data_IF_217495731903
#
_entry.id   IF_217495731903
#
_cell.length_a   1.000
_cell.length_b   1.000
_cell.length_c   1.000
_cell.angle_alpha   90.00
_cell.angle_beta   90.00
_cell.angle_gamma   90.00
#
_symmetry.space_group_name_H-M   'P 1'
#
loop_
_entity.id
_entity.type
_entity.pdbx_description
1 polymer ?
2 non-polymer ?
3 water ?
#
# COMPACT_ATOMS: atom_id res chain seq x y z
N UNK A 1 -24.61 -7.55 -10.20
CA UNK A 1 -23.20 -7.42 -10.65
C UNK A 1 -22.36 -8.42 -9.89
N UNK A 2 -21.96 -9.50 -10.56
CA UNK A 2 -21.23 -10.57 -9.92
C UNK A 2 -19.91 -10.07 -9.32
N UNK A 3 -19.29 -9.12 -10.01
CA UNK A 3 -17.98 -8.62 -9.59
C UNK A 3 -18.13 -7.74 -8.35
N UNK A 4 -19.14 -6.89 -8.34
CA UNK A 4 -19.38 -6.08 -7.18
C UNK A 4 -19.71 -6.96 -5.98
N UNK A 5 -20.46 -8.04 -6.23
CA UNK A 5 -20.75 -9.02 -5.19
C UNK A 5 -19.50 -9.71 -4.61
N UNK A 6 -18.53 -10.01 -5.45
CA UNK A 6 -17.24 -10.58 -5.01
C UNK A 6 -16.52 -9.68 -3.99
N UNK A 7 -16.69 -8.37 -4.15
CA UNK A 7 -16.06 -7.40 -3.26
C UNK A 7 -16.90 -7.28 -1.98
N UNK A 8 -18.22 -7.15 -2.15
CA UNK A 8 -19.08 -6.92 -1.00
C UNK A 8 -19.01 -8.11 -0.05
N UNK A 9 -18.89 -9.31 -0.62
CA UNK A 9 -18.83 -10.54 0.16
C UNK A 9 -17.58 -10.62 1.04
N UNK A 10 -16.58 -9.78 0.75
CA UNK A 10 -15.31 -9.83 1.46
C UNK A 10 -15.07 -8.59 2.31
N UNK A 11 -16.11 -7.81 2.53
CA UNK A 11 -16.06 -6.78 3.55
C UNK A 11 -16.47 -7.37 4.89
N UNK A 12 -15.60 -7.23 5.89
CA UNK A 12 -15.90 -7.73 7.24
C UNK A 12 -16.24 -6.54 8.12
N UNK A 13 -17.34 -6.65 8.84
CA UNK A 13 -17.82 -5.53 9.64
C UNK A 13 -17.62 -5.84 11.11
N UNK A 14 -16.93 -4.93 11.79
CA UNK A 14 -16.63 -5.04 13.23
C UNK A 14 -17.33 -3.95 14.01
N UNK A 15 -18.39 -4.31 14.74
CA UNK A 15 -19.05 -3.33 15.58
C UNK A 15 -18.15 -2.84 16.70
N UNK A 16 -18.30 -1.57 17.06
CA UNK A 16 -17.65 -0.99 18.22
C UNK A 16 -16.13 -0.91 18.10
N UNK A 17 -15.67 -0.70 16.88
CA UNK A 17 -14.27 -0.46 16.60
C UNK A 17 -14.19 0.68 15.62
N UNK A 18 -13.36 1.68 15.90
CA UNK A 18 -12.48 1.68 17.06
C UNK A 18 -13.13 2.19 18.34
N UNK A 19 -14.36 2.72 18.24
CA UNK A 19 -15.09 3.17 19.40
C UNK A 19 -16.51 2.61 19.45
N UNK A 20 -17.10 2.57 20.65
CA UNK A 20 -18.44 2.02 20.75
C UNK A 20 -19.43 2.82 19.91
N UNK A 21 -20.34 2.11 19.23
CA UNK A 21 -21.42 2.74 18.49
C UNK A 21 -21.23 2.76 16.99
N UNK A 22 -20.00 2.58 16.54
CA UNK A 22 -19.71 2.56 15.11
C UNK A 22 -19.42 1.16 14.60
N UNK A 23 -19.25 1.05 13.30
CA UNK A 23 -18.95 -0.21 12.69
C UNK A 23 -17.80 -0.02 11.73
N UNK A 24 -16.72 -0.76 11.94
CA UNK A 24 -15.56 -0.67 11.07
C UNK A 24 -15.74 -1.62 9.90
N UNK A 25 -15.63 -1.08 8.70
CA UNK A 25 -15.75 -1.90 7.50
C UNK A 25 -14.35 -2.25 7.02
N UNK A 26 -13.96 -3.51 7.24
CA UNK A 26 -12.59 -4.00 7.02
C UNK A 26 -12.45 -4.57 5.61
N UNK A 27 -11.59 -3.97 4.80
CA UNK A 27 -11.38 -4.46 3.44
C UNK A 27 -10.33 -5.55 3.38
N UNK A 28 -9.77 -5.94 4.52
CA UNK A 28 -8.73 -6.97 4.55
C UNK A 28 -9.05 -8.23 3.73
N UNK A 29 -10.28 -8.75 3.82
CA UNK A 29 -10.54 -9.99 3.09
C UNK A 29 -10.59 -9.81 1.58
N UNK A 30 -10.77 -8.57 1.13
CA UNK A 30 -10.71 -8.28 -0.29
C UNK A 30 -9.30 -8.54 -0.78
N UNK A 31 -8.29 -8.18 0.03
CA UNK A 31 -6.88 -8.36 -0.36
C UNK A 31 -6.47 -9.83 -0.33
N UNK A 32 -7.09 -10.59 0.57
CA UNK A 32 -6.75 -11.97 0.75
C UNK A 32 -7.29 -12.92 -0.32
N UNK A 33 -8.34 -12.48 -1.01
CA UNK A 33 -8.95 -13.26 -2.04
C UNK A 33 -8.62 -12.62 -3.38
N UNK A 34 -7.75 -13.28 -4.16
CA UNK A 34 -7.23 -12.60 -5.34
C UNK A 34 -8.31 -12.26 -6.34
N UNK A 35 -9.36 -13.07 -6.41
CA UNK A 35 -10.49 -12.76 -7.30
C UNK A 35 -11.25 -11.50 -6.86
N UNK A 36 -11.37 -11.30 -5.56
CA UNK A 36 -11.99 -10.11 -5.00
C UNK A 36 -11.19 -8.84 -5.24
N UNK A 37 -9.89 -8.93 -5.03
CA UNK A 37 -9.02 -7.80 -5.26
C UNK A 37 -9.01 -7.41 -6.73
N UNK A 38 -8.92 -8.41 -7.61
CA UNK A 38 -8.98 -8.16 -9.06
C UNK A 38 -10.29 -7.47 -9.44
N UNK A 39 -11.38 -7.91 -8.80
CA UNK A 39 -12.69 -7.35 -9.08
C UNK A 39 -12.75 -5.87 -8.69
N UNK A 40 -12.29 -5.57 -7.48
CA UNK A 40 -12.28 -4.20 -6.96
C UNK A 40 -11.49 -3.25 -7.86
N UNK A 41 -10.30 -3.69 -8.25
CA UNK A 41 -9.43 -2.89 -9.10
C UNK A 41 -10.10 -2.69 -10.46
N UNK A 42 -10.66 -3.76 -11.00
CA UNK A 42 -11.32 -3.68 -12.30
C UNK A 42 -12.52 -2.74 -12.31
N UNK A 43 -13.32 -2.77 -11.26
CA UNK A 43 -14.50 -1.92 -11.17
C UNK A 43 -14.08 -0.46 -11.11
N UNK A 44 -13.02 -0.18 -10.37
CA UNK A 44 -12.56 1.19 -10.21
C UNK A 44 -11.95 1.66 -11.52
N UNK A 45 -11.17 0.80 -12.16
CA UNK A 45 -10.52 1.16 -13.41
C UNK A 45 -11.58 1.41 -14.49
N UNK A 46 -12.57 0.52 -14.57
CA UNK A 46 -13.63 0.67 -15.56
C UNK A 46 -14.41 1.97 -15.35
N UNK A 47 -14.77 2.27 -14.10
CA UNK A 47 -15.42 3.53 -13.82
C UNK A 47 -14.59 4.73 -14.25
N UNK A 48 -13.29 4.68 -13.96
CA UNK A 48 -12.41 5.80 -14.26
C UNK A 48 -12.23 6.00 -15.76
N UNK A 49 -12.08 4.92 -16.52
CA UNK A 49 -11.97 5.05 -17.98
C UNK A 49 -13.27 5.53 -18.60
N UNK A 50 -14.39 5.08 -18.04
CA UNK A 50 -15.70 5.45 -18.59
C UNK A 50 -16.03 6.92 -18.32
N UNK A 51 -15.35 7.50 -17.32
CA UNK A 51 -15.65 8.86 -16.85
C UNK A 51 -14.66 9.91 -17.32
N UNK A 52 -13.40 9.53 -17.47
CA UNK A 52 -12.34 10.47 -17.82
C UNK A 52 -11.59 10.13 -19.10
N UNK A 53 -11.93 9.02 -19.74
CA UNK A 53 -11.19 8.56 -20.91
C UNK A 53 -9.69 8.54 -20.62
N UNK A 54 -8.91 9.22 -21.44
CA UNK A 54 -7.46 9.20 -21.26
C UNK A 54 -6.88 10.41 -20.54
N UNK A 55 -7.72 11.12 -19.80
CA UNK A 55 -7.32 12.41 -19.23
C UNK A 55 -6.52 12.28 -17.93
N UNK A 56 -6.50 11.07 -17.35
CA UNK A 56 -5.84 10.90 -16.08
C UNK A 56 -4.34 10.75 -16.29
N UNK A 57 -3.55 11.54 -15.57
CA UNK A 57 -2.10 11.43 -15.65
C UNK A 57 -1.53 10.48 -14.60
N UNK A 58 -2.02 10.58 -13.36
CA UNK A 58 -1.49 9.80 -12.25
C UNK A 58 -2.61 9.41 -11.28
N UNK A 59 -2.39 8.31 -10.57
CA UNK A 59 -3.16 7.98 -9.39
C UNK A 59 -2.37 8.49 -8.18
N UNK A 60 -3.06 9.05 -7.19
CA UNK A 60 -2.44 9.36 -5.92
C UNK A 60 -3.03 8.44 -4.89
N UNK A 61 -2.16 7.68 -4.21
CA UNK A 61 -2.61 6.79 -3.15
C UNK A 61 -2.36 7.39 -1.78
N UNK A 62 -3.33 7.24 -0.89
CA UNK A 62 -3.22 7.78 0.47
C UNK A 62 -2.70 6.77 1.50
N UNK A 63 -1.69 7.21 2.25
CA UNK A 63 -1.04 6.44 3.34
C UNK A 63 -2.08 6.20 4.43
N UNK A 64 -2.32 4.94 4.82
CA UNK A 64 -1.60 3.75 4.40
C UNK A 64 -2.47 2.78 3.57
N UNK A 65 -3.76 2.72 3.87
CA UNK A 65 -4.63 1.71 3.24
C UNK A 65 -4.85 2.02 1.77
N UNK A 66 -4.69 3.27 1.39
CA UNK A 66 -4.79 3.64 -0.02
C UNK A 66 -3.62 3.10 -0.82
N UNK A 67 -2.50 2.84 -0.13
CA UNK A 67 -1.31 2.26 -0.77
C UNK A 67 -1.60 0.85 -1.29
N UNK A 68 -2.57 0.18 -0.66
CA UNK A 68 -2.98 -1.17 -1.05
C UNK A 68 -3.62 -1.20 -2.43
N UNK A 69 -4.23 -0.10 -2.84
CA UNK A 69 -5.01 -0.07 -4.06
C UNK A 69 -4.39 0.79 -5.14
N UNK A 70 -3.74 1.87 -4.74
CA UNK A 70 -3.20 2.85 -5.68
C UNK A 70 -2.32 2.25 -6.78
N UNK A 71 -1.26 1.53 -6.40
CA UNK A 71 -0.38 1.01 -7.45
C UNK A 71 -1.05 0.00 -8.38
N UNK A 72 -1.87 -0.90 -7.85
CA UNK A 72 -2.59 -1.82 -8.73
C UNK A 72 -3.57 -1.13 -9.66
N UNK A 73 -4.26 -0.11 -9.16
CA UNK A 73 -5.20 0.67 -9.99
C UNK A 73 -4.44 1.43 -11.05
N UNK A 74 -3.33 2.03 -10.65
CA UNK A 74 -2.48 2.74 -11.61
C UNK A 74 -2.02 1.78 -12.71
N UNK A 75 -1.51 0.63 -12.33
CA UNK A 75 -1.04 -0.37 -13.30
C UNK A 75 -2.12 -0.77 -14.28
N UNK A 76 -3.32 -1.03 -13.76
CA UNK A 76 -4.42 -1.41 -14.61
C UNK A 76 -4.68 -0.34 -15.67
N UNK A 77 -4.45 0.92 -15.29
CA UNK A 77 -4.75 2.06 -16.14
C UNK A 77 -3.57 2.51 -16.99
N UNK A 78 -2.41 1.87 -16.79
CA UNK A 78 -1.19 2.21 -17.52
C UNK A 78 -0.49 3.46 -16.99
N UNK A 79 -0.74 3.80 -15.73
CA UNK A 79 -0.31 5.09 -15.18
C UNK A 79 0.66 4.85 -14.02
N UNK A 80 1.40 5.89 -13.67
CA UNK A 80 2.14 5.88 -12.42
C UNK A 80 1.27 6.25 -11.24
N UNK A 81 1.82 6.03 -10.06
CA UNK A 81 1.16 6.32 -8.81
C UNK A 81 2.09 7.22 -7.98
N UNK A 82 1.54 8.32 -7.50
CA UNK A 82 2.25 9.18 -6.58
C UNK A 82 1.71 8.98 -5.17
N UNK A 83 2.54 9.30 -4.18
CA UNK A 83 2.23 8.98 -2.81
C UNK A 83 1.94 10.23 -1.99
N UNK A 84 0.90 10.15 -1.18
CA UNK A 84 0.63 11.14 -0.16
C UNK A 84 0.78 10.45 1.20
N UNK A 85 1.74 10.90 1.98
CA UNK A 85 2.18 10.20 3.18
C UNK A 85 1.87 10.96 4.45
N UNK A 86 1.80 10.22 5.56
CA UNK A 86 1.81 10.86 6.85
C UNK A 86 3.10 11.68 6.98
N UNK A 87 2.99 12.85 7.60
CA UNK A 87 4.10 13.78 7.67
C UNK A 87 5.31 13.17 8.38
N UNK A 88 6.49 13.46 7.86
CA UNK A 88 7.75 13.00 8.47
C UNK A 88 8.44 11.86 7.73
N UNK A 89 7.79 11.33 6.70
CA UNK A 89 8.25 10.11 6.05
C UNK A 89 8.98 10.36 4.73
N UNK A 90 8.75 11.52 4.11
CA UNK A 90 9.23 11.78 2.76
C UNK A 90 10.46 12.68 2.78
N UNK A 91 11.47 12.34 1.96
CA UNK A 91 12.67 13.15 1.87
C UNK A 91 12.45 14.33 0.94
N UNK A 92 13.37 15.27 0.93
CA UNK A 92 13.28 16.44 0.04
C UNK A 92 12.21 17.41 0.51
N UNK A 93 12.06 18.53 -0.21
CA UNK A 93 11.12 19.57 0.18
C UNK A 93 9.67 19.10 0.07
N UNK A 94 8.85 19.43 1.08
CA UNK A 94 7.48 18.95 1.15
C UNK A 94 6.51 20.06 1.53
N UNK A 95 5.24 19.78 1.23
CA UNK A 95 4.11 20.54 1.72
C UNK A 95 3.36 19.61 2.63
N UNK A 96 2.66 20.15 3.62
CA UNK A 96 1.82 19.32 4.47
C UNK A 96 0.49 20.01 4.83
N UNK A 97 -0.46 19.23 5.29
CA UNK A 97 -1.81 19.71 5.51
C UNK A 97 -2.43 18.92 6.66
N UNK A 98 -3.04 19.65 7.60
CA UNK A 98 -3.66 19.01 8.76
C UNK A 98 -5.03 18.47 8.44
N UNK A 99 -5.62 17.80 9.43
CA UNK A 99 -6.97 17.24 9.30
C UNK A 99 -7.28 16.54 10.61
N UNK A 100 -8.50 16.73 11.10
CA UNK A 100 -8.83 16.22 12.42
C UNK A 100 -8.84 14.70 12.37
N UNK A 101 -8.32 14.06 13.41
CA UNK A 101 -8.27 12.60 13.48
C UNK A 101 -8.90 12.11 14.77
N UNK A 105 -5.31 16.17 15.82
CA UNK A 105 -4.83 16.67 14.54
C UNK A 105 -3.79 15.73 13.96
N UNK A 106 -3.89 15.47 12.66
CA UNK A 106 -2.88 14.69 11.96
C UNK A 106 -2.45 15.47 10.72
N UNK A 107 -1.36 15.05 10.09
CA UNK A 107 -0.86 15.75 8.91
C UNK A 107 -0.43 14.79 7.79
N UNK A 108 -0.86 15.12 6.58
CA UNK A 108 -0.39 14.45 5.37
C UNK A 108 0.61 15.32 4.66
N UNK A 109 1.41 14.71 3.80
CA UNK A 109 2.55 15.39 3.21
C UNK A 109 2.75 14.91 1.75
N UNK A 110 3.26 15.78 0.92
CA UNK A 110 3.63 15.41 -0.44
C UNK A 110 4.92 16.11 -0.83
N UNK A 111 5.74 15.45 -1.64
CA UNK A 111 6.98 16.09 -2.12
C UNK A 111 6.59 17.23 -3.05
N UNK A 112 7.24 18.38 -2.89
CA UNK A 112 6.93 19.54 -3.73
C UNK A 112 7.08 19.19 -5.22
N UNK A 113 7.88 18.17 -5.53
CA UNK A 113 8.06 17.77 -6.93
C UNK A 113 7.27 16.54 -7.37
N UNK A 114 6.21 16.21 -6.62
CA UNK A 114 5.43 15.02 -6.91
C UNK A 114 4.70 15.15 -8.25
N UNK A 115 4.25 16.36 -8.56
CA UNK A 115 3.50 16.63 -9.77
C UNK A 115 3.84 18.00 -10.30
N UNK A 116 3.67 18.18 -11.61
CA UNK A 116 3.82 19.49 -12.24
C UNK A 116 2.47 20.18 -12.38
N UNK A 117 2.44 21.51 -12.28
CA UNK A 117 1.20 22.26 -12.47
C UNK A 117 0.43 21.76 -13.70
N UNK A 118 -0.88 21.57 -13.57
CA UNK A 118 -1.71 21.15 -14.70
C UNK A 118 -1.89 19.64 -14.85
N UNK A 119 -1.05 18.86 -14.19
CA UNK A 119 -1.18 17.41 -14.27
C UNK A 119 -2.44 16.98 -13.58
N UNK A 120 -3.08 15.93 -14.09
CA UNK A 120 -4.43 15.54 -13.69
C UNK A 120 -4.38 14.24 -12.93
N UNK A 121 -5.01 14.22 -11.77
CA UNK A 121 -4.81 13.12 -10.82
C UNK A 121 -6.13 12.61 -10.27
N UNK A 122 -6.19 11.32 -9.98
CA UNK A 122 -7.30 10.72 -9.25
C UNK A 122 -6.77 10.18 -7.93
N UNK A 123 -7.46 10.50 -6.84
CA UNK A 123 -7.00 10.11 -5.52
C UNK A 123 -7.78 8.86 -5.09
N UNK A 124 -7.07 7.88 -4.53
CA UNK A 124 -7.70 6.64 -4.05
C UNK A 124 -7.36 6.36 -2.58
N UNK A 125 -8.38 5.92 -1.86
CA UNK A 125 -8.18 5.45 -0.49
C UNK A 125 -9.12 4.27 -0.28
N UNK A 126 -8.94 3.52 0.78
CA UNK A 126 -9.81 2.38 0.99
C UNK A 126 -11.26 2.79 1.31
N UNK A 127 -11.42 3.84 2.12
CA UNK A 127 -12.68 4.13 2.77
C UNK A 127 -12.82 5.64 2.92
N UNK A 128 -14.00 6.15 2.57
CA UNK A 128 -14.33 7.54 2.84
C UNK A 128 -15.27 7.58 4.06
N UNK A 129 -14.83 8.25 5.12
CA UNK A 129 -15.66 8.45 6.30
C UNK A 129 -16.03 9.94 6.44
N UNK A 130 -15.40 10.68 7.36
CA UNK A 130 -15.62 12.12 7.41
C UNK A 130 -15.09 12.84 6.17
N UNK A 131 -14.13 12.24 5.48
CA UNK A 131 -13.52 12.90 4.30
C UNK A 131 -12.38 13.85 4.65
N UNK A 132 -11.98 13.86 5.91
CA UNK A 132 -10.87 14.70 6.36
C UNK A 132 -9.56 14.42 5.64
N UNK A 133 -9.17 13.15 5.58
CA UNK A 133 -7.97 12.72 4.91
C UNK A 133 -7.99 13.04 3.41
N UNK A 134 -9.13 12.76 2.78
CA UNK A 134 -9.25 12.94 1.36
C UNK A 134 -9.22 14.44 1.06
N UNK A 135 -9.77 15.22 1.96
CA UNK A 135 -9.79 16.67 1.81
C UNK A 135 -8.39 17.24 1.87
N UNK A 136 -7.59 16.78 2.84
CA UNK A 136 -6.20 17.17 2.99
C UNK A 136 -5.38 16.81 1.75
N UNK A 137 -5.66 15.63 1.20
CA UNK A 137 -4.98 15.20 -0.01
C UNK A 137 -5.32 16.13 -1.15
N UNK A 138 -6.60 16.49 -1.27
CA UNK A 138 -7.03 17.40 -2.31
C UNK A 138 -6.33 18.75 -2.19
N UNK A 139 -6.23 19.27 -0.97
CA UNK A 139 -5.59 20.56 -0.74
C UNK A 139 -4.14 20.53 -1.19
N UNK A 140 -3.43 19.48 -0.79
CA UNK A 140 -2.02 19.35 -1.11
C UNK A 140 -1.84 19.33 -2.62
N UNK A 141 -2.68 18.56 -3.31
CA UNK A 141 -2.57 18.46 -4.76
C UNK A 141 -2.87 19.80 -5.45
N UNK A 142 -3.85 20.52 -4.91
CA UNK A 142 -4.24 21.82 -5.43
C UNK A 142 -3.12 22.82 -5.26
N UNK A 143 -2.35 22.66 -4.18
CA UNK A 143 -1.23 23.55 -3.92
C UNK A 143 -0.05 23.28 -4.84
N UNK A 144 -0.01 22.10 -5.45
CA UNK A 144 0.92 21.82 -6.54
C UNK A 144 0.36 22.26 -7.88
N UNK A 145 -0.82 22.85 -7.85
CA UNK A 145 -1.54 23.24 -9.05
C UNK A 145 -1.85 22.04 -9.94
N UNK A 146 -2.02 20.88 -9.32
CA UNK A 146 -2.54 19.72 -10.03
C UNK A 146 -4.07 19.82 -10.07
N UNK A 147 -4.66 19.19 -11.09
CA UNK A 147 -6.10 19.12 -11.23
C UNK A 147 -6.59 17.77 -10.69
N UNK A 148 -7.38 17.80 -9.63
CA UNK A 148 -7.94 16.59 -9.08
C UNK A 148 -9.24 16.27 -9.82
N UNK A 149 -9.22 15.21 -10.65
CA UNK A 149 -10.37 14.87 -11.46
C UNK A 149 -11.46 14.17 -10.66
N UNK A 150 -11.06 13.40 -9.66
CA UNK A 150 -11.98 12.59 -8.89
C UNK A 150 -11.25 11.99 -7.69
N UNK A 151 -12.01 11.68 -6.65
CA UNK A 151 -11.53 10.85 -5.56
C UNK A 151 -12.39 9.59 -5.55
N UNK A 152 -11.78 8.46 -5.24
CA UNK A 152 -12.46 7.18 -5.27
C UNK A 152 -12.10 6.33 -4.04
N UNK A 153 -13.04 5.50 -3.60
CA UNK A 153 -12.74 4.51 -2.55
C UNK A 153 -13.53 3.21 -2.77
N UNK A 154 -13.17 2.17 -2.04
CA UNK A 154 -13.93 0.95 -2.06
C UNK A 154 -15.24 1.18 -1.30
N UNK A 155 -15.14 1.89 -0.18
CA UNK A 155 -16.23 1.97 0.78
C UNK A 155 -16.51 3.42 1.14
N UNK A 156 -17.79 3.76 1.26
CA UNK A 156 -18.21 5.12 1.65
C UNK A 156 -19.23 5.02 2.79
N UNK A 157 -19.04 5.80 3.85
CA UNK A 157 -19.99 5.83 4.96
C UNK A 157 -20.88 7.06 4.80
N UNK A 158 -22.06 6.83 4.23
CA UNK A 158 -22.84 7.93 3.69
C UNK A 158 -23.35 8.91 4.76
N UNK A 159 -23.61 8.44 5.96
CA UNK A 159 -24.15 9.32 7.00
C UNK A 159 -23.15 10.37 7.47
N UNK A 160 -21.88 10.22 7.12
CA UNK A 160 -20.86 11.16 7.57
C UNK A 160 -20.69 12.29 6.56
N UNK A 161 -21.28 12.12 5.38
CA UNK A 161 -21.31 13.18 4.38
C UNK A 161 -19.92 13.67 3.95
N UNK A 162 -18.96 12.76 3.86
CA UNK A 162 -17.65 13.12 3.34
C UNK A 162 -17.70 13.63 1.91
N UNK A 163 -18.61 13.08 1.11
CA UNK A 163 -18.77 13.40 -0.30
C UNK A 163 -19.06 14.91 -0.49
N UNK A 164 -19.99 15.43 0.29
CA UNK A 164 -20.26 16.87 0.31
C UNK A 164 -18.99 17.69 0.58
N UNK A 165 -18.16 17.19 1.50
CA UNK A 165 -16.97 17.92 1.94
C UNK A 165 -15.92 18.07 0.83
N UNK A 166 -15.91 17.14 -0.13
CA UNK A 166 -14.97 17.18 -1.27
C UNK A 166 -15.51 17.98 -2.44
N UNK A 167 -16.82 18.18 -2.49
CA UNK A 167 -17.42 18.99 -3.55
C UNK A 167 -16.61 20.28 -3.67
N UNK A 168 -16.30 20.71 -4.89
CA UNK A 168 -16.97 20.23 -6.10
C UNK A 168 -16.21 19.13 -6.86
N UNK A 169 -15.20 18.55 -6.23
CA UNK A 169 -14.54 17.39 -6.83
C UNK A 169 -15.47 16.18 -6.76
N UNK A 170 -15.63 15.46 -7.88
CA UNK A 170 -16.47 14.26 -7.93
C UNK A 170 -15.92 13.15 -7.02
N UNK A 171 -16.83 12.34 -6.48
CA UNK A 171 -16.43 11.18 -5.70
C UNK A 171 -17.19 9.94 -6.17
N UNK A 172 -16.52 8.81 -6.10
CA UNK A 172 -17.12 7.52 -6.45
C UNK A 172 -16.64 6.45 -5.48
N UNK A 173 -17.57 5.67 -4.95
CA UNK A 173 -17.27 4.50 -4.15
C UNK A 173 -17.94 3.27 -4.73
N UNK A 174 -17.32 2.11 -4.51
CA UNK A 174 -17.90 0.84 -4.92
C UNK A 174 -19.10 0.48 -4.06
N UNK A 175 -18.93 0.65 -2.75
CA UNK A 175 -19.91 0.22 -1.78
C UNK A 175 -20.26 1.34 -0.78
N UNK A 176 -21.52 1.36 -0.35
CA UNK A 176 -21.98 2.39 0.56
C UNK A 176 -22.68 1.74 1.76
N UNK A 177 -22.28 2.17 2.96
CA UNK A 177 -22.99 1.82 4.19
C UNK A 177 -23.38 3.11 4.89
N UNK A 178 -24.36 3.06 5.77
CA UNK A 178 -24.73 4.25 6.55
C UNK A 178 -23.49 4.75 7.30
N UNK B 1 20.77 -6.99 -16.74
CA UNK B 1 19.28 -7.07 -16.67
C UNK B 1 18.67 -5.69 -16.94
N UNK B 2 18.05 -5.53 -18.09
CA UNK B 2 17.48 -4.24 -18.47
C UNK B 2 16.24 -3.96 -17.62
N UNK B 3 15.55 -5.01 -17.21
CA UNK B 3 14.42 -4.86 -16.29
C UNK B 3 14.93 -4.34 -14.96
N UNK B 4 16.04 -4.88 -14.48
CA UNK B 4 16.61 -4.43 -13.22
C UNK B 4 17.09 -2.99 -13.35
N UNK B 5 17.68 -2.66 -14.49
CA UNK B 5 18.09 -1.29 -14.74
C UNK B 5 16.88 -0.33 -14.69
N UNK B 6 15.75 -0.75 -15.20
CA UNK B 6 14.51 0.04 -15.14
C UNK B 6 14.12 0.39 -13.70
N UNK B 7 14.45 -0.50 -12.76
CA UNK B 7 14.16 -0.22 -11.36
C UNK B 7 15.26 0.62 -10.73
N UNK B 8 16.52 0.24 -10.94
CA UNK B 8 17.64 0.91 -10.29
C UNK B 8 17.71 2.37 -10.70
N UNK B 9 17.44 2.64 -11.97
CA UNK B 9 17.48 4.01 -12.47
C UNK B 9 16.43 4.92 -11.86
N UNK B 10 15.44 4.33 -11.20
CA UNK B 10 14.38 5.12 -10.59
C UNK B 10 14.48 5.20 -9.06
N UNK B 11 15.55 4.65 -8.48
CA UNK B 11 15.84 4.88 -7.07
C UNK B 11 16.56 6.22 -6.95
N UNK B 12 16.08 7.06 -6.06
CA UNK B 12 16.63 8.40 -5.84
C UNK B 12 17.29 8.41 -4.49
N UNK B 13 18.53 8.88 -4.40
CA UNK B 13 19.27 8.77 -3.14
C UNK B 13 19.47 10.11 -2.47
N UNK B 14 18.95 10.25 -1.25
CA UNK B 14 18.97 11.52 -0.51
C UNK B 14 19.96 11.49 0.65
N UNK B 15 20.97 12.35 0.64
CA UNK B 15 21.93 12.33 1.73
C UNK B 15 21.34 12.96 2.99
N UNK B 16 21.80 12.50 4.14
CA UNK B 16 21.45 13.14 5.39
C UNK B 16 19.96 13.12 5.68
N UNK B 17 19.29 12.06 5.24
CA UNK B 17 17.89 11.80 5.61
C UNK B 17 17.75 10.35 6.05
N UNK B 18 17.14 10.13 7.22
CA UNK B 18 16.51 11.17 8.02
C UNK B 18 17.44 11.86 9.01
N UNK B 19 18.67 11.39 9.11
CA UNK B 19 19.63 11.97 10.04
C UNK B 19 20.95 12.20 9.32
N UNK B 20 21.80 13.08 9.84
CA UNK B 20 23.04 13.34 9.13
C UNK B 20 23.90 12.09 8.97
N UNK B 21 24.40 11.89 7.75
CA UNK B 21 25.37 10.84 7.48
C UNK B 21 24.76 9.63 6.83
N UNK B 22 23.44 9.49 6.92
CA UNK B 22 22.80 8.37 6.28
C UNK B 22 22.24 8.78 4.93
N UNK B 23 22.16 7.82 4.02
CA UNK B 23 21.60 8.06 2.69
C UNK B 23 20.27 7.34 2.54
N UNK B 24 19.24 8.09 2.21
CA UNK B 24 17.91 7.52 2.05
C UNK B 24 17.65 7.11 0.60
N UNK B 25 17.24 5.84 0.41
CA UNK B 25 16.95 5.35 -0.93
C UNK B 25 15.45 5.46 -1.16
N UNK B 26 15.07 6.45 -1.95
CA UNK B 26 13.67 6.79 -2.17
C UNK B 26 13.15 5.99 -3.36
N UNK B 27 12.18 5.11 -3.10
CA UNK B 27 11.60 4.27 -4.12
C UNK B 27 10.40 4.92 -4.81
N UNK B 28 10.04 6.15 -4.42
CA UNK B 28 8.88 6.83 -5.01
C UNK B 28 8.88 6.87 -6.54
N UNK B 29 10.04 7.17 -7.18
CA UNK B 29 10.02 7.24 -8.64
C UNK B 29 9.74 5.90 -9.33
N UNK B 30 9.99 4.78 -8.65
CA UNK B 30 9.64 3.46 -9.16
C UNK B 30 8.13 3.35 -9.29
N UNK B 31 7.41 3.84 -8.29
CA UNK B 31 5.94 3.81 -8.34
C UNK B 31 5.41 4.76 -9.39
N UNK B 32 6.09 5.89 -9.57
CA UNK B 32 5.58 6.92 -10.48
C UNK B 32 5.77 6.56 -11.95
N UNK B 33 6.72 5.67 -12.25
CA UNK B 33 6.97 5.22 -13.62
C UNK B 33 6.40 3.83 -13.80
N UNK B 34 5.32 3.70 -14.58
CA UNK B 34 4.62 2.41 -14.57
C UNK B 34 5.46 1.26 -15.09
N UNK B 35 6.41 1.56 -15.99
CA UNK B 35 7.28 0.53 -16.52
C UNK B 35 8.24 0.04 -15.46
N UNK B 36 8.65 0.95 -14.56
CA UNK B 36 9.58 0.61 -13.48
C UNK B 36 8.90 -0.25 -12.42
N UNK B 37 7.68 0.13 -12.06
CA UNK B 37 6.91 -0.64 -11.09
C UNK B 37 6.63 -2.04 -11.61
N UNK B 38 6.20 -2.12 -12.87
CA UNK B 38 5.95 -3.41 -13.50
C UNK B 38 7.20 -4.29 -13.49
N UNK B 39 8.36 -3.72 -13.77
CA UNK B 39 9.62 -4.47 -13.79
C UNK B 39 9.92 -5.03 -12.41
N UNK B 40 9.79 -4.16 -11.41
CA UNK B 40 10.02 -4.56 -10.00
C UNK B 40 9.18 -5.76 -9.61
N UNK B 41 7.88 -5.67 -9.85
CA UNK B 41 6.98 -6.75 -9.50
C UNK B 41 7.33 -8.00 -10.29
N UNK B 42 7.60 -7.85 -11.58
CA UNK B 42 7.95 -8.98 -12.44
C UNK B 42 9.21 -9.70 -11.97
N UNK B 43 10.23 -8.93 -11.60
CA UNK B 43 11.47 -9.51 -11.11
C UNK B 43 11.27 -10.26 -9.79
N UNK B 44 10.49 -9.67 -8.88
CA UNK B 44 10.21 -10.32 -7.60
C UNK B 44 9.41 -11.59 -7.83
N UNK B 45 8.37 -11.49 -8.67
CA UNK B 45 7.51 -12.65 -8.98
C UNK B 45 8.31 -13.79 -9.57
N UNK B 46 9.20 -13.48 -10.52
CA UNK B 46 9.95 -14.50 -11.22
C UNK B 46 10.91 -15.18 -10.24
N UNK B 47 11.56 -14.40 -9.39
CA UNK B 47 12.43 -14.99 -8.35
C UNK B 47 11.66 -15.97 -7.46
N UNK B 48 10.50 -15.53 -6.99
CA UNK B 48 9.69 -16.33 -6.05
C UNK B 48 9.16 -17.60 -6.70
N UNK B 49 8.67 -17.50 -7.93
CA UNK B 49 8.24 -18.71 -8.67
C UNK B 49 9.41 -19.66 -8.96
N UNK B 50 10.59 -19.10 -9.26
CA UNK B 50 11.74 -19.91 -9.59
C UNK B 50 12.30 -20.61 -8.37
N UNK B 51 12.06 -20.03 -7.20
CA UNK B 51 12.61 -20.55 -5.94
C UNK B 51 11.63 -21.45 -5.20
N UNK B 52 10.32 -21.14 -5.28
CA UNK B 52 9.31 -21.81 -4.45
C UNK B 52 8.26 -22.54 -5.25
N UNK B 53 8.25 -22.36 -6.57
CA UNK B 53 7.30 -23.05 -7.42
C UNK B 53 5.91 -22.76 -6.90
N UNK B 54 5.14 -23.81 -6.63
CA UNK B 54 3.77 -23.64 -6.15
C UNK B 54 3.58 -23.64 -4.64
N UNK B 55 4.65 -23.48 -3.89
CA UNK B 55 4.61 -23.67 -2.45
C UNK B 55 4.03 -22.47 -1.70
N UNK B 56 4.07 -21.29 -2.30
CA UNK B 56 3.59 -20.10 -1.61
C UNK B 56 2.05 -20.08 -1.57
N UNK B 57 1.49 -19.81 -0.39
CA UNK B 57 0.04 -19.70 -0.24
C UNK B 57 -0.41 -18.24 -0.24
N UNK B 58 0.36 -17.39 0.42
CA UNK B 58 0.07 -15.96 0.54
C UNK B 58 1.33 -15.11 0.56
N UNK B 59 1.14 -13.86 0.13
CA UNK B 59 2.10 -12.79 0.36
C UNK B 59 1.63 -12.04 1.59
N UNK B 60 2.55 -11.65 2.48
CA UNK B 60 2.23 -10.76 3.57
C UNK B 60 2.90 -9.44 3.35
N UNK B 61 2.14 -8.36 3.40
CA UNK B 61 2.68 -7.04 3.13
C UNK B 61 2.84 -6.30 4.44
N UNK B 62 4.00 -5.69 4.64
CA UNK B 62 4.30 -4.93 5.85
C UNK B 62 3.89 -3.46 5.70
N UNK B 63 3.07 -2.99 6.64
CA UNK B 63 2.69 -1.57 6.75
C UNK B 63 3.94 -0.69 6.82
N UNK B 64 4.05 0.43 6.07
CA UNK B 64 3.11 0.89 5.05
C UNK B 64 3.69 0.72 3.65
N UNK B 65 5.00 0.82 3.54
CA UNK B 65 5.59 0.79 2.21
C UNK B 65 5.55 -0.59 1.60
N UNK B 66 5.44 -1.64 2.42
CA UNK B 66 5.18 -3.00 1.94
C UNK B 66 3.82 -3.14 1.27
N UNK B 67 2.87 -2.29 1.65
CA UNK B 67 1.51 -2.31 1.09
C UNK B 67 1.56 -1.88 -0.38
N UNK B 68 2.59 -1.15 -0.76
CA UNK B 68 2.70 -0.63 -2.14
C UNK B 68 3.04 -1.77 -3.12
N UNK B 69 3.69 -2.80 -2.61
CA UNK B 69 4.18 -3.89 -3.45
C UNK B 69 3.44 -5.19 -3.23
N UNK B 70 3.02 -5.45 -2.02
CA UNK B 70 2.47 -6.76 -1.69
C UNK B 70 1.28 -7.18 -2.53
N UNK B 71 0.27 -6.30 -2.69
CA UNK B 71 -0.90 -6.70 -3.46
C UNK B 71 -0.58 -6.96 -4.95
N UNK B 72 0.24 -6.11 -5.55
CA UNK B 72 0.60 -6.30 -6.95
C UNK B 72 1.42 -7.56 -7.13
N UNK B 73 2.32 -7.84 -6.19
CA UNK B 73 3.09 -9.06 -6.22
C UNK B 73 2.17 -10.26 -6.05
N UNK B 74 1.27 -10.21 -5.08
CA UNK B 74 0.32 -11.29 -4.91
C UNK B 74 -0.46 -11.53 -6.20
N UNK B 75 -0.99 -10.46 -6.75
CA UNK B 75 -1.80 -10.58 -7.95
C UNK B 75 -1.02 -11.23 -9.10
N UNK B 76 0.23 -10.83 -9.29
CA UNK B 76 1.09 -11.42 -10.32
C UNK B 76 1.31 -12.92 -10.10
N UNK B 77 1.30 -13.35 -8.84
CA UNK B 77 1.47 -14.77 -8.51
C UNK B 77 0.16 -15.57 -8.42
N UNK B 78 -0.97 -14.87 -8.56
CA UNK B 78 -2.29 -15.48 -8.42
C UNK B 78 -2.67 -15.79 -6.99
N UNK B 79 -2.05 -15.07 -6.06
CA UNK B 79 -2.21 -15.27 -4.62
C UNK B 79 -2.92 -14.10 -3.97
N UNK B 80 -3.45 -14.34 -2.78
CA UNK B 80 -3.94 -13.26 -1.95
C UNK B 80 -2.81 -12.67 -1.13
N UNK B 81 -3.13 -11.53 -0.49
CA UNK B 81 -2.18 -10.77 0.31
C UNK B 81 -2.80 -10.56 1.70
N UNK B 82 -2.07 -10.98 2.74
CA UNK B 82 -2.44 -10.66 4.11
C UNK B 82 -1.64 -9.47 4.59
N UNK B 83 -2.15 -8.79 5.61
CA UNK B 83 -1.59 -7.52 6.04
C UNK B 83 -1.04 -7.61 7.44
N UNK B 84 0.17 -7.08 7.60
CA UNK B 84 0.75 -6.86 8.91
C UNK B 84 0.83 -5.35 9.15
N UNK B 85 0.20 -4.90 10.22
CA UNK B 85 0.05 -3.48 10.48
C UNK B 85 0.74 -3.04 11.77
N UNK B 86 0.96 -1.73 11.89
CA UNK B 86 1.27 -1.14 13.18
C UNK B 86 0.13 -1.40 14.15
N UNK B 87 0.44 -1.60 15.43
CA UNK B 87 -0.58 -1.93 16.42
C UNK B 87 -1.66 -0.85 16.52
N UNK B 88 -2.91 -1.29 16.69
CA UNK B 88 -4.02 -0.37 16.91
C UNK B 88 -4.92 -0.18 15.69
N UNK B 89 -4.51 -0.71 14.54
CA UNK B 89 -5.18 -0.42 13.27
C UNK B 89 -6.15 -1.51 12.83
N UNK B 90 -5.87 -2.75 13.23
CA UNK B 90 -6.70 -3.88 12.81
C UNK B 90 -7.84 -4.15 13.79
N UNK B 91 -9.06 -4.36 13.28
CA UNK B 91 -10.15 -4.71 14.17
C UNK B 91 -10.11 -6.19 14.54
N UNK B 92 -10.87 -6.57 15.55
CA UNK B 92 -11.02 -7.97 15.91
C UNK B 92 -9.87 -8.48 16.75
N UNK B 93 -9.75 -9.80 16.88
CA UNK B 93 -8.67 -10.28 17.70
C UNK B 93 -7.39 -10.35 16.90
N UNK B 94 -6.30 -9.97 17.56
CA UNK B 94 -5.02 -9.81 16.92
C UNK B 94 -3.92 -10.33 17.81
N UNK B 95 -2.79 -10.66 17.21
CA UNK B 95 -1.56 -10.83 17.96
C UNK B 95 -0.68 -9.65 17.64
N UNK B 96 0.14 -9.26 18.61
CA UNK B 96 1.07 -8.17 18.43
C UNK B 96 2.44 -8.52 18.98
N UNK B 97 3.44 -7.83 18.45
CA UNK B 97 4.83 -8.06 18.82
C UNK B 97 5.52 -6.72 18.74
N UNK B 98 6.35 -6.42 19.75
CA UNK B 98 7.11 -5.18 19.77
C UNK B 98 8.49 -5.41 19.16
N UNK B 99 9.06 -4.35 18.59
CA UNK B 99 10.40 -4.39 18.03
C UNK B 99 11.06 -3.03 18.24
N UNK B 106 7.72 0.49 19.19
CA UNK B 106 6.88 0.17 18.03
C UNK B 106 6.39 -1.27 18.09
N UNK B 107 5.18 -1.50 17.62
CA UNK B 107 4.60 -2.84 17.65
C UNK B 107 3.86 -3.13 16.35
N UNK B 108 3.95 -4.38 15.91
CA UNK B 108 3.22 -4.83 14.73
C UNK B 108 2.07 -5.71 15.16
N UNK B 109 1.10 -5.88 14.26
CA UNK B 109 -0.14 -6.55 14.58
C UNK B 109 -0.64 -7.34 13.36
N UNK B 110 -1.32 -8.45 13.62
CA UNK B 110 -1.93 -9.22 12.56
C UNK B 110 -3.23 -9.84 13.10
N UNK B 111 -4.26 -9.91 12.27
CA UNK B 111 -5.50 -10.56 12.67
C UNK B 111 -5.26 -12.05 12.92
N UNK B 112 -5.90 -12.59 13.94
CA UNK B 112 -5.62 -13.98 14.34
C UNK B 112 -6.00 -14.97 13.25
N UNK B 113 -6.98 -14.61 12.41
CA UNK B 113 -7.40 -15.51 11.35
C UNK B 113 -6.85 -15.11 9.98
N UNK B 114 -5.76 -14.34 9.97
CA UNK B 114 -5.09 -14.00 8.72
C UNK B 114 -4.57 -15.27 8.01
N UNK B 115 -4.04 -16.20 8.79
CA UNK B 115 -3.49 -17.46 8.27
C UNK B 115 -3.87 -18.59 9.16
N UNK B 116 -3.91 -19.78 8.57
CA UNK B 116 -4.12 -21.03 9.31
C UNK B 116 -2.79 -21.75 9.48
N UNK B 117 -2.67 -22.56 10.55
CA UNK B 117 -1.45 -23.33 10.77
C UNK B 117 -1.06 -24.12 9.52
N UNK B 118 0.19 -24.01 9.11
CA UNK B 118 0.72 -24.79 8.00
C UNK B 118 0.75 -24.01 6.69
N UNK B 119 0.09 -22.85 6.67
CA UNK B 119 0.10 -22.06 5.45
C UNK B 119 1.46 -21.38 5.29
N UNK B 120 1.87 -21.23 4.04
CA UNK B 120 3.21 -20.81 3.69
C UNK B 120 3.14 -19.42 3.12
N UNK B 121 4.00 -18.54 3.61
CA UNK B 121 3.92 -17.12 3.29
C UNK B 121 5.29 -16.55 2.91
N UNK B 122 5.27 -15.57 2.02
CA UNK B 122 6.44 -14.76 1.73
C UNK B 122 6.15 -13.31 2.17
N UNK B 123 7.05 -12.75 2.95
CA UNK B 123 6.88 -11.41 3.50
C UNK B 123 7.57 -10.40 2.58
N UNK B 124 6.89 -9.30 2.27
CA UNK B 124 7.50 -8.27 1.43
C UNK B 124 7.46 -6.88 2.08
N UNK B 125 8.56 -6.16 1.93
CA UNK B 125 8.64 -4.76 2.38
C UNK B 125 9.45 -4.03 1.31
N UNK B 126 9.41 -2.71 1.30
CA UNK B 126 10.18 -1.99 0.32
C UNK B 126 11.69 -2.07 0.56
N UNK B 127 12.10 -2.04 1.80
CA UNK B 127 13.51 -1.87 2.11
C UNK B 127 13.88 -2.66 3.34
N UNK B 128 15.02 -3.34 3.27
CA UNK B 128 15.61 -4.00 4.44
C UNK B 128 16.78 -3.16 4.94
N UNK B 129 16.68 -2.71 6.19
CA UNK B 129 17.76 -1.97 6.86
C UNK B 129 18.28 -2.82 8.01
N UNK B 130 17.94 -2.46 9.26
CA UNK B 130 18.39 -3.25 10.39
C UNK B 130 17.73 -4.63 10.42
N UNK B 131 16.55 -4.73 9.82
CA UNK B 131 15.84 -6.00 9.78
C UNK B 131 14.89 -6.19 10.96
N UNK B 132 14.75 -5.16 11.79
CA UNK B 132 13.90 -5.25 12.97
C UNK B 132 12.44 -5.48 12.64
N UNK B 133 11.94 -4.74 11.67
CA UNK B 133 10.55 -4.82 11.28
C UNK B 133 10.24 -6.21 10.69
N UNK B 134 11.13 -6.66 9.82
CA UNK B 134 10.92 -7.92 9.14
C UNK B 134 11.05 -9.08 10.09
N UNK B 135 11.90 -8.92 11.10
CA UNK B 135 12.10 -9.95 12.10
C UNK B 135 10.86 -10.08 12.98
N UNK B 136 10.26 -8.96 13.35
CA UNK B 136 9.01 -8.93 14.08
C UNK B 136 7.89 -9.58 13.28
N UNK B 137 7.84 -9.31 11.98
CA UNK B 137 6.76 -9.86 11.14
C UNK B 137 6.90 -11.38 11.09
N UNK B 138 8.12 -11.86 10.94
CA UNK B 138 8.38 -13.29 10.96
C UNK B 138 7.91 -13.93 12.26
N UNK B 139 8.21 -13.30 13.40
CA UNK B 139 7.76 -13.81 14.70
C UNK B 139 6.25 -13.94 14.78
N UNK B 140 5.54 -12.88 14.37
CA UNK B 140 4.07 -12.88 14.38
C UNK B 140 3.51 -14.00 13.54
N UNK B 141 4.01 -14.12 12.31
CA UNK B 141 3.56 -15.18 11.42
C UNK B 141 3.82 -16.54 12.06
N UNK B 142 4.92 -16.66 12.79
CA UNK B 142 5.25 -17.91 13.47
C UNK B 142 4.24 -18.23 14.53
N UNK B 143 3.68 -17.20 15.16
CA UNK B 143 2.72 -17.43 16.25
C UNK B 143 1.38 -17.91 15.71
N UNK B 144 1.16 -17.67 14.42
CA UNK B 144 0.00 -18.22 13.74
C UNK B 144 0.31 -19.62 13.23
N UNK B 145 1.52 -20.10 13.49
CA UNK B 145 1.98 -21.40 12.96
C UNK B 145 1.98 -21.42 11.44
N UNK B 146 2.21 -20.24 10.85
CA UNK B 146 2.46 -20.13 9.42
C UNK B 146 3.96 -20.36 9.20
N UNK B 147 4.31 -20.86 8.02
CA UNK B 147 5.70 -21.08 7.65
C UNK B 147 6.16 -19.94 6.75
N UNK B 148 7.12 -19.15 7.21
CA UNK B 148 7.70 -18.09 6.39
C UNK B 148 8.77 -18.68 5.47
N UNK B 149 8.50 -18.69 4.15
CA UNK B 149 9.39 -19.29 3.18
C UNK B 149 10.58 -18.38 2.84
N UNK B 150 10.34 -17.08 2.89
CA UNK B 150 11.31 -16.09 2.46
C UNK B 150 10.79 -14.70 2.83
N UNK B 151 11.71 -13.77 3.02
CA UNK B 151 11.39 -12.35 3.04
C UNK B 151 12.07 -11.70 1.84
N UNK B 152 11.39 -10.74 1.23
CA UNK B 152 11.92 -10.04 0.07
C UNK B 152 11.74 -8.54 0.19
N UNK B 153 12.62 -7.79 -0.46
CA UNK B 153 12.50 -6.34 -0.53
C UNK B 153 13.00 -5.82 -1.87
N UNK B 154 12.70 -4.57 -2.19
CA UNK B 154 13.32 -3.94 -3.35
C UNK B 154 14.75 -3.56 -3.02
N UNK B 155 14.96 -3.05 -1.81
CA UNK B 155 16.26 -2.51 -1.49
C UNK B 155 16.76 -3.13 -0.20
N UNK B 156 18.07 -3.37 -0.16
CA UNK B 156 18.74 -3.91 1.03
C UNK B 156 19.96 -3.06 1.32
N UNK B 157 20.14 -2.68 2.60
CA UNK B 157 21.29 -1.88 2.99
C UNK B 157 22.29 -2.81 3.69
N UNK B 158 23.27 -3.32 2.94
CA UNK B 158 24.01 -4.50 3.35
C UNK B 158 24.89 -4.26 4.55
N UNK B 159 25.30 -3.01 4.77
CA UNK B 159 26.19 -2.75 5.89
C UNK B 159 25.47 -2.85 7.24
N UNK B 160 24.13 -2.90 7.23
CA UNK B 160 23.36 -3.04 8.47
C UNK B 160 23.13 -4.51 8.84
N UNK B 161 23.54 -5.41 7.95
CA UNK B 161 23.45 -6.83 8.24
C UNK B 161 22.07 -7.32 8.68
N UNK B 162 21.00 -6.74 8.13
CA UNK B 162 19.65 -7.24 8.38
C UNK B 162 19.39 -8.70 7.97
N UNK B 163 20.01 -9.12 6.87
CA UNK B 163 19.89 -10.50 6.37
C UNK B 163 20.25 -11.52 7.46
N UNK B 164 21.33 -11.21 8.19
CA UNK B 164 21.81 -12.07 9.27
C UNK B 164 20.81 -12.14 10.43
N UNK B 165 20.07 -11.07 10.66
CA UNK B 165 19.00 -11.07 11.66
C UNK B 165 17.87 -12.05 11.33
N UNK B 166 17.63 -12.28 10.04
CA UNK B 166 16.49 -13.09 9.58
C UNK B 166 16.79 -14.58 9.50
N UNK B 167 18.07 -14.94 9.40
CA UNK B 167 18.47 -16.35 9.39
C UNK B 167 17.74 -17.11 10.49
N UNK B 168 17.25 -18.31 10.19
CA UNK B 168 17.58 -19.02 8.97
C UNK B 168 16.58 -18.80 7.82
N UNK B 169 15.66 -17.86 7.97
CA UNK B 169 14.74 -17.54 6.87
C UNK B 169 15.51 -16.87 5.73
N UNK B 170 15.38 -17.41 4.50
CA UNK B 170 16.07 -16.81 3.36
C UNK B 170 15.62 -15.37 3.11
N UNK B 171 16.50 -14.57 2.51
CA UNK B 171 16.16 -13.20 2.13
C UNK B 171 16.66 -12.90 0.73
N UNK B 172 15.87 -12.11 0.00
CA UNK B 172 16.18 -11.71 -1.34
C UNK B 172 15.83 -10.24 -1.53
N UNK B 173 16.75 -9.46 -2.09
CA UNK B 173 16.47 -8.08 -2.50
C UNK B 173 16.79 -7.90 -3.97
N UNK B 174 16.11 -6.96 -4.62
CA UNK B 174 16.43 -6.60 -5.99
C UNK B 174 17.74 -5.86 -6.08
N UNK B 175 17.95 -4.91 -5.15
CA UNK B 175 19.07 -4.00 -5.23
C UNK B 175 19.73 -3.90 -3.88
N UNK B 176 21.05 -3.78 -3.90
CA UNK B 176 21.84 -3.68 -2.67
C UNK B 176 22.65 -2.38 -2.67
N UNK B 177 22.67 -1.73 -1.52
CA UNK B 177 23.52 -0.56 -1.31
C UNK B 177 24.25 -0.76 0.01
N UNK B 178 25.47 -0.27 0.08
CA UNK B 178 26.18 -0.29 1.35
C UNK B 178 25.25 0.36 2.38
#
# INVERSE_FOLDING_TARGET
>A
DSELQLVEQRIRSFPDFPTPGVVFRDISPVLKDPASFRAAIGLLARHLKATHGGRIDYIAGLDSRGFLFGPSLAQELGLGCVLIRKRGKLPGPTLWASYSLEYGKAELEIQKDALEPGQRVVVVDDLLATGGTMNAACELLGRLQAEVLECVSLVELTSLKGREKLAPVPFFSLLQYE
>B
DSELQLVEQRIRSFPDFPTPGVVFRDISPVLKDPASFRAAIGLLARHLKATHGGRIDYIAGLDSRGFLFGPSLAQELGLGCVLIRKRGKLPGPTLWASYSLEYGKAELEIQKDALEPGQRVVVVDDLLATGGTMNAACELLGRLQAEVLECVSLVELTSLKGREKLAPVPFFSLLQYE
#
